data_IF_656977596116
#
_entry.id   IF_656977596116
#
_cell.length_a   1.000
_cell.length_b   1.000
_cell.length_c   1.000
_cell.angle_alpha   90.00
_cell.angle_beta   90.00
_cell.angle_gamma   90.00
#
_symmetry.space_group_name_H-M   'P 1'
#
loop_
_entity.id
_entity.type
_entity.pdbx_description
1 polymer ?
#
# COMPACT_ATOMS: atom_id res chain seq x y z
N UNK A 1 4.31 4.85 -17.23
CA UNK A 1 3.13 5.90 -18.34
C UNK A 1 1.99 5.31 -18.63
N UNK A 2 2.19 3.95 -19.12
CA UNK A 2 1.02 3.16 -19.64
C UNK A 2 0.29 2.01 -18.70
N UNK A 3 0.65 2.05 -17.67
CA UNK A 3 -0.26 1.35 -16.22
C UNK A 3 -0.67 1.98 -15.71
N UNK A 4 -0.31 3.37 -15.33
CA UNK A 4 -1.35 4.53 -14.70
C UNK A 4 -2.38 4.73 -14.88
N UNK A 5 -2.67 4.68 -16.66
CA UNK A 5 -3.84 5.00 -17.27
C UNK A 5 -5.19 3.65 -17.39
N UNK A 6 -4.29 2.65 -17.01
CA UNK A 6 -4.99 0.91 -17.05
C UNK A 6 -6.01 1.26 -15.56
N UNK A 7 -5.25 1.05 -14.53
CA UNK A 7 -6.01 1.84 -12.75
C UNK A 7 -7.19 2.33 -12.95
N UNK A 8 -6.63 3.76 -13.44
CA UNK A 8 -7.72 4.56 -13.68
C UNK A 8 -8.81 4.43 -14.46
N UNK A 9 -8.86 3.58 -15.35
CA UNK A 9 -9.71 3.04 -16.61
C UNK A 9 -10.46 2.00 -15.82
N UNK A 10 -9.90 0.94 -14.82
CA UNK A 10 -10.64 0.11 -13.90
C UNK A 10 -11.50 0.52 -12.75
N UNK A 11 -11.06 1.74 -12.17
CA UNK A 11 -11.30 1.80 -11.03
C UNK A 11 -12.50 2.89 -11.49
N UNK A 12 -12.54 4.07 -13.28
CA UNK A 12 -13.51 4.51 -13.51
C UNK A 12 -15.03 3.08 -14.11
N UNK A 13 -14.29 2.30 -14.72
CA UNK A 13 -15.63 0.82 -15.35
C UNK A 13 -15.97 0.59 -13.79
N UNK A 14 -15.31 0.06 -12.78
CA UNK A 14 -16.23 -0.32 -11.49
C UNK A 14 -17.05 0.65 -10.91
N UNK A 15 -17.21 2.15 -10.76
CA UNK A 15 -18.11 2.76 -10.62
C UNK A 15 -19.09 2.81 -11.74
N UNK A 16 -18.98 3.10 -13.13
CA UNK A 16 -19.88 2.97 -14.32
C UNK A 16 -21.06 1.82 -14.09
N UNK A 17 -20.20 0.48 -13.93
CA UNK A 17 -20.69 -0.65 -13.82
C UNK A 17 -21.80 -0.80 -12.63
N UNK A 18 -20.95 -0.36 -11.36
CA UNK A 18 -21.93 -0.05 -10.56
C UNK A 18 -22.84 0.88 -10.01
N UNK A 19 -22.88 1.85 -10.85
CA UNK A 19 -23.75 2.43 -11.44
C UNK A 19 -25.19 2.41 -11.88
N UNK A 20 -24.95 1.55 -13.25
CA UNK A 20 -25.46 1.13 -13.67
C UNK A 20 -26.13 -0.64 -12.82
N UNK A 21 -25.25 -0.85 -12.43
CA UNK A 21 -26.12 -2.32 -11.73
C UNK A 21 -27.06 -1.65 -10.21
N UNK A 22 -26.71 -0.34 -9.85
CA UNK A 22 -27.72 0.25 -8.99
C UNK A 22 -29.09 0.52 -9.31
N UNK A 23 -28.96 0.89 -10.63
CA UNK A 23 -30.49 1.72 -11.13
C UNK A 23 -31.18 0.44 -11.52
N UNK A 24 -30.97 -1.14 -11.98
CA UNK A 24 -31.56 -2.20 -11.76
C UNK A 24 -31.26 -3.04 -10.81
N UNK A 25 -31.63 -2.84 -9.65
CA UNK A 25 -31.26 -2.91 -8.40
C UNK A 25 -30.63 -4.08 -8.06
N UNK A 26 -28.87 -4.20 -8.57
CA UNK A 26 -28.18 -5.01 -8.21
C UNK A 26 -27.21 -5.02 -7.37
N UNK A 27 -26.44 -5.50 -6.41
CA UNK A 27 -25.58 -5.51 -5.70
C UNK A 27 -24.44 -5.24 -5.87
N UNK A 28 -23.48 -3.80 -5.66
CA UNK A 28 -22.44 -3.95 -6.11
C UNK A 28 -21.07 -4.78 -6.14
N UNK A 29 -20.35 -4.87 -7.28
CA UNK A 29 -19.21 -5.48 -7.21
C UNK A 29 -18.23 -4.61 -6.33
N UNK A 30 -16.96 -5.45 -6.43
CA UNK A 30 -15.65 -5.41 -5.41
C UNK A 30 -15.00 -5.80 -6.85
N UNK A 31 -13.71 -4.79 -7.28
CA UNK A 31 -12.74 -5.62 -8.11
C UNK A 31 -12.20 -6.99 -7.36
N UNK A 32 -11.45 -7.32 -8.33
CA UNK A 32 -10.49 -8.55 -7.39
C UNK A 32 -9.18 -8.44 -7.94
N UNK A 33 -8.31 -8.41 -7.30
CA UNK A 33 -6.96 -8.46 -8.34
C UNK A 33 -6.48 -9.89 -9.08
N UNK A 34 -7.14 -11.40 -8.82
CA UNK A 34 -6.94 -12.28 -9.50
C UNK A 34 -7.55 -12.40 -11.00
N UNK A 35 -8.85 -11.66 -10.42
CA UNK A 35 -9.35 -11.83 -11.94
C UNK A 35 -8.80 -10.28 -13.22
N UNK A 36 -7.95 -9.57 -12.30
CA UNK A 36 -7.49 -8.33 -12.81
C UNK A 36 -6.32 -8.83 -13.75
N UNK A 37 -5.69 -9.36 -13.00
CA UNK A 37 -4.21 -10.22 -13.43
C UNK A 37 -4.63 -11.17 -14.44
N UNK A 38 -5.61 -11.67 -14.34
CA UNK A 38 -5.97 -12.89 -15.96
C UNK A 38 -7.09 -11.68 -16.68
N UNK A 39 -7.64 -10.54 -16.96
CA UNK A 39 -8.23 -9.89 -17.66
C UNK A 39 -6.81 -8.92 -18.32
N UNK A 40 -5.74 -8.66 -17.92
CA UNK A 40 -4.98 -7.84 -18.11
C UNK A 40 -3.77 -8.86 -19.16
N UNK A 41 -3.33 -9.73 -18.58
CA UNK A 41 -2.50 -11.23 -19.06
C UNK A 41 -3.82 -11.18 -20.40
N UNK A 42 -5.02 -11.29 -20.59
CA UNK A 42 -5.71 -11.87 -21.74
C UNK A 42 -5.94 -10.69 -22.77
N UNK A 43 -6.15 -9.19 -22.34
CA UNK A 43 -6.42 -8.01 -23.05
C UNK A 43 -5.02 -7.87 -23.95
N UNK A 44 -3.99 -8.33 -23.31
CA UNK A 44 -2.47 -8.30 -24.18
C UNK A 44 -2.41 -9.52 -24.99
N UNK A 45 -2.69 -10.35 -25.07
CA UNK A 45 -2.77 -11.57 -25.25
C UNK A 45 -3.62 -11.44 -26.96
N UNK A 46 -4.87 -11.11 -26.29
CA UNK A 46 -6.03 -10.70 -27.88
C UNK A 46 -5.28 -9.33 -28.81
N UNK A 47 -4.70 -8.38 -27.91
CA UNK A 47 -3.85 -7.48 -29.08
C UNK A 47 -2.43 -8.03 -29.65
N UNK A 48 -1.53 -8.86 -29.21
CA UNK A 48 -0.38 -9.26 -29.57
C UNK A 48 -1.10 -10.09 -30.87
N UNK A 49 -2.24 -10.94 -30.83
CA UNK A 49 -2.24 -11.95 -31.97
C UNK A 49 -3.78 -11.09 -33.08
N UNK A 50 -4.04 -9.75 -32.70
CA UNK A 50 -4.77 -8.57 -33.48
C UNK A 50 -6.16 -9.36 -33.24
N UNK A 51 -7.12 -9.83 -32.46
CA UNK A 51 -8.19 -11.50 -32.89
C UNK A 51 -8.75 -11.02 -31.18
N UNK A 52 -9.90 -10.88 -31.30
CA UNK A 52 -11.08 -10.96 -30.19
C UNK A 52 -11.56 -11.52 -29.99
N UNK A 53 -11.90 -12.46 -29.05
CA UNK A 53 -12.11 -13.88 -28.52
C UNK A 53 -12.18 -14.75 -27.31
N UNK A 54 -12.76 -15.19 -26.74
CA UNK A 54 -13.34 -15.58 -25.49
C UNK A 54 -12.10 -16.58 -25.19
N UNK A 55 -11.41 -17.54 -26.15
CA UNK A 55 -10.67 -18.81 -26.53
C UNK A 55 -9.81 -18.51 -27.69
N UNK A 56 -8.64 -18.30 -27.03
CA UNK A 56 -7.24 -18.18 -27.35
C UNK A 56 -6.01 -19.08 -27.05
N UNK A 57 -5.45 -19.16 -27.79
CA UNK A 57 -4.04 -20.34 -27.30
C UNK A 57 -4.43 -21.65 -26.87
N UNK A 58 -5.91 -22.18 -27.01
CA UNK A 58 -6.53 -23.40 -25.99
C UNK A 58 -6.78 -22.79 -24.02
N UNK A 59 -6.99 -21.66 -24.12
CA UNK A 59 -7.04 -21.18 -22.50
C UNK A 59 -8.88 -20.73 -23.01
N UNK A 60 -9.31 -20.94 -21.42
CA UNK A 60 -10.54 -20.42 -21.23
C UNK A 60 -10.76 -19.28 -19.99
N UNK A 61 -11.61 -18.64 -20.00
CA UNK A 61 -11.80 -17.71 -18.80
C UNK A 61 -11.20 -18.59 -17.23
N UNK A 62 -12.03 -19.45 -17.45
CA UNK A 62 -11.83 -20.54 -15.99
C UNK A 62 -10.10 -20.64 -15.76
N UNK A 63 -9.78 -21.48 -17.02
CA UNK A 63 -8.03 -21.73 -16.99
C UNK A 63 -7.63 -20.58 -17.01
N UNK A 64 -7.71 -19.48 -17.16
CA UNK A 64 -6.96 -17.99 -16.63
C UNK A 64 -6.77 -17.69 -15.62
N UNK A 65 -7.78 -17.80 -14.84
CA UNK A 65 -8.39 -17.42 -13.81
C UNK A 65 -8.14 -18.30 -12.54
N UNK A 66 -8.23 -19.54 -13.02
CA UNK A 66 -7.09 -20.35 -12.33
C UNK A 66 -5.96 -20.65 -12.00
N UNK A 67 -5.01 -19.96 -12.99
CA UNK A 67 -3.56 -19.41 -13.44
C UNK A 67 -3.39 -18.50 -12.55
N UNK A 68 -4.61 -17.75 -11.82
CA UNK A 68 -4.06 -16.40 -10.73
C UNK A 68 -4.65 -17.33 -9.42
N UNK A 69 -4.51 -18.46 -9.15
CA UNK A 69 -5.03 -18.83 -8.18
C UNK A 69 -6.75 -18.88 -7.68
N UNK A 70 -7.43 -18.10 -8.62
CA UNK A 70 -8.92 -18.50 -8.40
C UNK A 70 -10.01 -19.59 -8.55
N UNK A 71 -10.10 -19.84 -7.39
CA UNK A 71 -10.34 -21.32 -7.16
C UNK A 71 -11.65 -21.95 -7.36
N UNK A 72 -12.98 -20.86 -7.87
CA UNK A 72 -14.35 -20.72 -7.85
C UNK A 72 -14.43 -20.81 -10.00
N UNK A 73 -15.31 -22.05 -10.44
CA UNK A 73 -15.42 -22.12 -11.57
C UNK A 73 -16.76 -21.57 -11.98
N UNK A 74 -17.27 -20.68 -11.48
CA UNK A 74 -18.25 -19.53 -11.65
C UNK A 74 -18.03 -18.31 -12.19
N UNK A 75 -17.80 -18.21 -13.52
CA UNK A 75 -17.40 -16.90 -13.90
C UNK A 75 -17.78 -16.62 -15.07
N UNK A 76 -17.39 -15.45 -16.19
CA UNK A 76 -17.78 -14.71 -17.00
C UNK A 76 -17.05 -13.82 -17.39
N UNK A 77 -17.40 -13.39 -18.75
CA UNK A 77 -16.84 -12.52 -19.10
C UNK A 77 -17.08 -11.34 -20.60
N UNK A 78 -16.91 -10.33 -20.61
CA UNK A 78 -17.20 -9.39 -21.57
C UNK A 78 -15.94 -8.91 -22.09
N UNK A 79 -15.81 -8.89 -23.33
CA UNK A 79 -14.55 -8.57 -24.35
C UNK A 79 -14.95 -7.50 -25.41
N UNK A 80 -13.91 -6.23 -25.43
CA UNK A 80 -14.15 -5.32 -26.29
C UNK A 80 -13.33 -4.85 -27.14
N UNK A 81 -13.73 -4.58 -28.14
CA UNK A 81 -12.11 -3.64 -29.04
C UNK A 81 -12.37 -2.74 -29.61
N UNK A 82 -11.98 -1.63 -29.50
CA UNK A 82 -11.88 -0.48 -30.73
C UNK A 82 -12.58 0.53 -29.49
N UNK A 83 -12.44 0.68 -28.02
CA UNK A 83 -13.20 1.42 -27.20
C UNK A 83 -12.32 2.47 -26.40
N UNK A 84 -11.94 3.57 -26.56
CA UNK A 84 -10.74 4.51 -26.38
C UNK A 84 -11.02 5.43 -24.50
N UNK A 85 -12.21 4.71 -24.45
CA UNK A 85 -12.85 5.07 -22.85
C UNK A 85 -13.44 4.16 -21.93
N UNK A 86 -13.18 4.43 -20.67
CA UNK A 86 -14.20 3.51 -19.74
C UNK A 86 -15.67 3.83 -20.03
N UNK A 87 -16.17 4.69 -19.95
CA UNK A 87 -17.40 5.24 -20.75
C UNK A 87 -17.93 4.31 -21.62
N UNK A 88 -17.06 4.70 -23.11
CA UNK A 88 -17.38 3.60 -24.35
C UNK A 88 -17.15 2.43 -24.19
N UNK A 89 -16.79 1.76 -23.62
CA UNK A 89 -16.12 0.80 -23.06
C UNK A 89 -17.68 -0.29 -22.16
N UNK A 90 -18.46 0.06 -21.21
CA UNK A 90 -19.20 0.39 -20.29
C UNK A 90 -20.66 0.62 -21.51
N UNK A 91 -20.71 1.45 -21.94
CA UNK A 91 -21.76 1.72 -22.71
C UNK A 91 -22.05 0.81 -24.02
N UNK A 92 -21.09 0.16 -24.10
CA UNK A 92 -20.89 -1.03 -25.35
C UNK A 92 -21.52 -2.14 -24.99
N UNK A 93 -20.71 -2.50 -23.68
CA UNK A 93 -21.57 -3.56 -23.42
C UNK A 93 -22.87 -3.99 -22.52
N UNK A 94 -23.10 -2.73 -22.11
CA UNK A 94 -24.81 -2.58 -21.98
C UNK A 94 -25.78 -2.53 -22.75
N UNK A 95 -24.97 -2.01 -23.99
CA UNK A 95 -26.02 -1.94 -25.11
C UNK A 95 -25.91 -3.26 -25.79
N UNK A 96 -24.96 -4.16 -26.02
CA UNK A 96 -24.91 -6.07 -26.18
C UNK A 96 -25.94 -6.56 -24.90
N UNK A 97 -26.74 -7.45 -25.59
CA UNK A 97 -27.67 -8.21 -24.52
C UNK A 97 -26.93 -9.13 -23.90
N UNK A 98 -25.96 -9.69 -24.44
CA UNK A 98 -24.91 -10.70 -23.79
C UNK A 98 -24.28 -10.54 -22.57
N UNK A 99 -23.49 -9.31 -22.81
CA UNK A 99 -22.99 -8.80 -22.15
C UNK A 99 -23.10 -7.82 -20.67
N UNK A 100 -24.67 -6.96 -21.41
CA UNK A 100 -25.38 -6.46 -20.14
C UNK A 100 -25.80 -8.03 -19.50
N UNK A 101 -26.26 -8.90 -19.69
CA UNK A 101 -26.74 -9.82 -18.75
C UNK A 101 -25.39 -10.27 -17.91
N UNK A 102 -23.83 -10.43 -18.28
CA UNK A 102 -22.96 -10.85 -17.13
C UNK A 102 -23.02 -9.48 -16.11
N UNK A 103 -23.40 -8.21 -16.67
CA UNK A 103 -23.12 -7.02 -15.78
C UNK A 103 -24.39 -7.14 -14.92
N UNK A 104 -25.45 -7.52 -15.18
CA UNK A 104 -26.92 -7.80 -13.99
C UNK A 104 -26.86 -8.98 -12.90
N UNK A 105 -25.99 -10.02 -13.68
CA UNK A 105 -25.60 -11.02 -13.28
C UNK A 105 -25.60 -10.78 -11.63
N UNK A 106 -26.74 -11.64 -10.80
CA UNK A 106 -26.97 -12.07 -9.11
C UNK A 106 -25.92 -12.86 -8.63
N UNK A 107 -25.52 -13.80 -9.46
CA UNK A 107 -24.75 -14.31 -9.08
C UNK A 107 -23.02 -13.98 -8.92
N UNK A 108 -22.58 -13.11 -9.12
CA UNK A 108 -21.51 -12.41 -9.46
C UNK A 108 -20.95 -11.23 -7.76
N UNK A 109 -20.03 -11.19 -7.38
CA UNK A 109 -19.57 -10.41 -6.17
C UNK A 109 -18.35 -9.49 -6.47
N UNK A 110 -16.96 -9.92 -7.15
CA UNK A 110 -16.06 -9.38 -7.97
C UNK A 110 -16.35 -9.42 -9.35
N UNK A 111 -15.40 -8.17 -9.91
CA UNK A 111 -14.77 -8.21 -11.37
C UNK A 111 -13.30 -7.46 -11.61
N UNK A 112 -12.85 -8.27 -12.73
CA UNK A 112 -11.22 -7.61 -13.08
C UNK A 112 -11.54 -6.93 -14.37
N UNK A 113 -11.00 -6.26 -14.40
CA UNK A 113 -10.88 -5.48 -15.89
C UNK A 113 -9.35 -5.51 -16.53
N UNK A 114 -9.05 -5.26 -17.80
CA UNK A 114 -8.31 -5.56 -18.54
C UNK A 114 -7.75 -5.19 -19.27
N UNK A 115 -7.08 -3.70 -19.97
CA UNK A 115 -7.25 -3.01 -21.58
C UNK A 115 -5.58 -2.98 -21.70
N UNK A 116 -5.90 -3.06 -23.50
CA UNK A 116 -4.51 -2.98 -23.80
C UNK A 116 -4.58 -1.44 -24.77
N UNK A 117 -3.84 -0.70 -24.64
CA UNK A 117 -3.78 0.23 -25.47
C UNK A 117 -3.10 0.13 -27.20
N UNK A 118 -2.52 -1.12 -27.63
CA UNK A 118 -2.29 -1.76 -28.27
C UNK A 118 -3.85 -1.65 -29.18
N UNK A 119 -4.86 -1.43 -29.94
CA UNK A 119 -5.83 -1.77 -30.81
C UNK A 119 -6.83 -2.02 -29.75
N UNK A 120 -6.99 -1.23 -28.90
CA UNK A 120 -7.69 -0.73 -27.56
C UNK A 120 -8.51 -2.07 -27.07
N UNK A 121 -7.75 -2.93 -26.92
CA UNK A 121 -8.45 -4.41 -26.43
C UNK A 121 -8.95 -4.02 -24.99
N UNK A 122 -9.63 -4.70 -24.58
CA UNK A 122 -10.68 -4.56 -23.12
C UNK A 122 -11.41 -6.05 -22.70
N UNK A 123 -10.68 -6.61 -21.71
CA UNK A 123 -11.14 -8.01 -21.35
C UNK A 123 -11.83 -7.63 -19.64
N UNK A 124 -13.32 -7.94 -19.66
CA UNK A 124 -13.95 -7.63 -18.42
C UNK A 124 -13.93 -9.59 -17.63
N UNK A 125 -13.61 -9.67 -16.50
CA UNK A 125 -14.23 -10.84 -16.20
C UNK A 125 -14.88 -10.89 -14.57
N UNK A 126 -15.32 -11.44 -14.19
CA UNK A 126 -16.66 -11.81 -13.03
C UNK A 126 -16.94 -12.90 -12.61
N UNK A 127 -16.89 -13.02 -11.43
CA UNK A 127 -17.11 -14.16 -10.62
C UNK A 127 -17.75 -14.06 -9.16
N UNK A 128 -18.14 -15.01 -8.97
CA UNK A 128 -18.95 -15.28 -7.22
C UNK A 128 -17.74 -15.85 -6.19
N UNK A 129 -18.04 -14.88 -5.14
CA UNK A 129 -16.46 -15.14 -3.88
C UNK A 129 -15.46 -16.01 -4.23
N UNK A 130 -14.63 -14.72 -4.04
CA UNK A 130 -12.88 -15.40 -3.87
C UNK A 130 -12.91 -15.32 -1.94
N UNK A 131 -12.49 -16.14 -1.62
CA UNK A 131 -12.90 -16.95 -0.19
C UNK A 131 -11.23 -16.19 0.02
N UNK A 132 -10.18 -15.33 -0.91
CA UNK A 132 -9.42 -14.58 -0.36
C UNK A 132 -9.41 -13.64 -1.80
N UNK A 133 -10.12 -12.07 -2.28
CA UNK A 133 -10.10 -11.51 -2.82
C UNK A 133 -8.73 -10.84 -3.66
N UNK A 134 -8.00 -10.78 -2.88
CA UNK A 134 -7.38 -9.44 -2.13
C UNK A 134 -8.55 -8.19 -1.85
N UNK A 135 -8.07 -7.68 -0.70
CA UNK A 135 -8.74 -5.92 -1.13
C UNK A 135 -8.01 -5.91 -2.77
N UNK A 136 -8.94 -5.54 -3.33
CA UNK A 136 -8.53 -5.16 -4.91
C UNK A 136 -8.35 -3.93 -4.13
N UNK A 137 -7.12 -3.74 -4.05
CA UNK A 137 -5.92 -1.87 -4.43
C UNK A 137 -6.21 -1.63 -5.39
N UNK A 138 -6.37 -0.67 -5.75
CA UNK A 138 -6.01 0.20 -6.90
C UNK A 138 -4.30 -0.56 -7.12
N UNK A 139 -3.87 -1.77 -7.34
CA UNK A 139 -2.10 -2.04 -7.66
C UNK A 139 -1.96 -1.20 -8.28
N UNK A 140 -1.55 -0.24 -7.86
CA UNK A 140 -0.58 1.20 -8.57
C UNK A 140 0.67 -0.19 -8.53
N UNK A 141 0.58 -0.50 -9.66
CA UNK A 141 1.21 -1.81 -9.95
C UNK A 141 2.56 -1.49 -10.93
N UNK A 142 3.87 -1.06 -9.79
CA UNK A 142 4.98 -0.86 -10.65
C UNK A 142 5.38 -2.20 -9.81
N UNK A 143 5.00 -3.52 -10.52
CA UNK A 143 5.64 -4.50 -10.30
C UNK A 143 5.18 -5.83 -9.46
N UNK A 144 4.47 -6.75 -10.04
CA UNK A 144 5.06 -8.12 -9.00
C UNK A 144 6.30 -8.17 -8.51
N UNK A 145 6.54 -8.09 -7.58
CA UNK A 145 7.42 -8.51 -6.38
C UNK A 145 8.96 -8.18 -7.46
N UNK A 146 9.18 -6.94 -6.29
CA UNK A 146 10.47 -6.27 -6.53
C UNK A 146 11.59 -7.08 -7.42
N UNK A 147 10.88 -6.80 -8.72
CA UNK A 147 11.54 -6.80 -10.23
C UNK A 147 12.51 -6.36 -11.08
N UNK A 148 11.58 -5.20 -11.28
CA UNK A 148 11.46 -3.46 -11.70
C UNK A 148 13.06 -3.05 -11.20
N UNK A 149 14.33 -2.10 -11.79
CA UNK A 149 15.16 -1.79 -11.47
C UNK A 149 14.86 -0.36 -11.83
N UNK A 150 13.46 0.02 -11.88
CA UNK A 150 13.33 1.77 -12.42
C UNK A 150 12.70 2.46 -11.63
N UNK A 151 13.11 3.43 -11.03
CA UNK A 151 12.26 4.33 -9.96
C UNK A 151 10.91 4.86 -10.75
N UNK A 152 9.89 4.51 -9.59
CA UNK A 152 9.02 4.59 -10.05
C UNK A 152 7.96 5.52 -8.55
N UNK A 153 6.55 5.60 -8.77
CA UNK A 153 5.58 6.41 -8.03
C UNK A 153 3.99 5.56 -7.78
N UNK A 154 4.22 5.70 -6.80
CA UNK A 154 3.11 4.77 -6.65
C UNK A 154 2.19 5.17 -5.25
N UNK A 155 0.50 5.41 -5.41
CA UNK A 155 -0.40 6.19 -5.26
C UNK A 155 -1.21 5.22 -4.49
N UNK A 156 -1.29 4.75 -2.97
CA UNK A 156 -2.90 4.29 -2.60
C UNK A 156 -3.79 5.48 -3.24
N UNK A 157 -5.54 5.05 -2.38
CA UNK A 157 -6.39 5.71 -2.19
C UNK A 157 -7.02 6.06 -0.80
N UNK A 158 -8.26 6.34 -0.59
CA UNK A 158 -8.86 6.43 0.26
C UNK A 158 -9.44 5.17 1.34
N UNK A 159 -9.11 4.01 0.68
CA UNK A 159 -9.13 2.88 1.75
C UNK A 159 -7.50 2.49 1.69
N UNK A 160 -7.69 1.14 2.28
CA UNK A 160 -6.49 0.26 3.10
C UNK A 160 -5.77 -0.12 1.52
N UNK A 161 -4.70 0.12 1.39
CA UNK A 161 -3.69 0.15 -0.10
C UNK A 161 -2.50 -0.79 -0.10
N UNK A 162 -2.63 -1.85 -0.63
CA UNK A 162 -0.99 -2.18 -0.40
C UNK A 162 0.05 -2.26 -1.95
N UNK A 163 1.28 -1.02 -1.62
CA UNK A 163 1.97 -0.91 -2.21
C UNK A 163 3.36 -1.28 -2.16
N UNK A 164 3.60 -1.55 -3.35
CA UNK A 164 4.99 -2.70 -4.21
C UNK A 164 5.85 -1.83 -4.98
N UNK A 165 7.05 -1.14 -4.51
CA UNK A 165 7.94 -0.82 -4.90
C UNK A 165 8.67 -2.01 -5.64
N UNK A 166 10.02 -1.38 -6.52
CA UNK A 166 10.67 -1.69 -7.05
C UNK A 166 12.36 -1.73 -6.70
N UNK A 167 13.39 -2.29 -7.50
CA UNK A 167 14.54 -1.96 -6.49
C UNK A 167 15.31 -0.95 -7.32
N UNK A 168 14.52 -0.06 -7.73
CA UNK A 168 15.17 0.93 -7.91
C UNK A 168 14.76 2.53 -6.62
N UNK A 169 14.61 3.78 -6.97
CA UNK A 169 14.23 5.21 -6.45
C UNK A 169 12.93 5.09 -6.14
N UNK A 170 12.05 4.94 -5.40
CA UNK A 170 10.92 5.16 -5.20
C UNK A 170 9.95 5.79 -4.64
N UNK A 171 9.08 6.17 -4.94
CA UNK A 171 7.99 7.12 -4.37
C UNK A 171 6.44 6.20 -4.18
N UNK A 172 6.40 6.15 -2.58
CA UNK A 172 5.11 5.32 -2.46
C UNK A 172 4.10 6.42 -1.73
N UNK A 173 2.69 6.99 -1.61
CA UNK A 173 2.01 7.42 -1.44
C UNK A 173 0.48 6.24 -0.55
N UNK A 174 0.66 6.63 0.63
CA UNK A 174 -0.27 5.71 1.59
C UNK A 174 -1.91 6.14 1.14
N UNK A 175 -1.94 7.40 1.36
CA UNK A 175 -3.03 8.30 1.70
C UNK A 175 -3.80 8.10 2.48
N UNK A 176 -4.82 7.42 2.12
CA UNK A 176 -6.29 7.00 3.64
C UNK A 176 -6.17 5.63 3.36
N UNK A 177 -6.55 5.02 4.70
CA UNK A 177 -6.83 3.76 4.84
C UNK A 177 -5.08 3.09 5.74
N UNK A 178 -5.40 1.93 6.42
CA UNK A 178 -4.84 1.29 7.07
C UNK A 178 -3.62 0.46 6.44
N UNK A 179 -2.33 1.12 5.28
CA UNK A 179 -2.11 1.02 4.28
C UNK A 179 -0.77 -0.16 4.51
N UNK A 180 -0.14 -0.72 3.35
CA UNK A 180 0.80 -1.76 3.81
C UNK A 180 2.16 -1.31 2.81
N UNK A 181 3.23 -0.87 2.19
CA UNK A 181 3.97 0.16 1.78
C UNK A 181 5.23 -1.00 2.05
N UNK A 182 5.63 -1.33 0.49
CA UNK A 182 6.77 -2.44 0.74
C UNK A 182 7.60 -1.70 -0.59
N UNK A 183 9.05 -1.01 -0.12
CA UNK A 183 10.10 -0.02 -1.42
C UNK A 183 11.08 -1.40 -1.33
N UNK A 184 11.18 -2.89 -1.07
CA UNK A 184 12.53 -3.33 -1.45
C UNK A 184 13.73 -2.96 -1.72
N UNK A 185 14.12 -2.15 -2.65
CA UNK A 185 15.65 -1.65 -3.13
C UNK A 185 15.64 -0.30 -3.46
N UNK A 186 16.97 0.28 -3.39
CA UNK A 186 17.09 1.58 -3.83
C UNK A 186 16.57 2.35 -2.50
N UNK A 187 17.10 3.79 -3.38
CA UNK A 187 16.94 5.02 -1.36
C UNK A 187 15.02 5.57 -1.63
N UNK A 188 14.25 4.79 -1.05
CA UNK A 188 13.03 5.29 -1.28
C UNK A 188 12.54 6.16 -0.51
N UNK A 189 11.54 7.22 -0.72
CA UNK A 189 10.11 8.13 -0.05
C UNK A 189 8.92 7.28 0.26
N UNK A 190 8.59 7.17 1.58
CA UNK A 190 7.24 6.77 1.83
C UNK A 190 6.86 7.65 2.81
N UNK A 191 4.61 7.95 2.26
CA UNK A 191 4.12 9.10 2.99
C UNK A 191 2.93 7.95 3.43
N UNK A 192 2.74 7.59 4.41
CA UNK A 192 1.70 6.41 5.05
C UNK A 192 0.34 7.54 4.74
N UNK A 193 0.58 8.99 5.92
CA UNK A 193 -0.90 9.80 5.43
C UNK A 193 -1.56 9.29 6.66
N UNK A 194 -2.51 8.88 6.45
CA UNK A 194 -3.90 8.58 7.33
C UNK A 194 -4.25 7.46 8.02
N UNK A 195 -4.11 6.54 9.18
CA UNK A 195 -4.85 5.59 9.37
C UNK A 195 -3.33 4.66 9.75
N UNK A 196 -3.62 3.72 10.15
CA UNK A 196 -2.34 2.27 10.80
C UNK A 196 -1.93 1.78 9.87
N UNK A 197 -0.77 2.48 9.34
CA UNK A 197 0.63 1.93 8.23
C UNK A 197 1.36 1.03 8.62
N UNK A 198 1.78 0.10 7.89
CA UNK A 198 3.04 -0.76 7.57
C UNK A 198 3.92 -0.36 6.42
N UNK A 199 5.23 0.49 7.12
CA UNK A 199 6.39 0.89 6.22
C UNK A 199 7.08 0.03 6.46
N UNK A 200 7.77 -0.74 4.72
CA UNK A 200 9.02 -1.50 5.08
C UNK A 200 9.71 -0.77 4.00
N UNK A 201 10.77 -0.22 4.56
CA UNK A 201 12.15 0.11 3.10
C UNK A 201 12.25 -0.92 2.42
N UNK A 202 13.17 -1.70 3.33
CA UNK A 202 14.07 -2.35 2.19
C UNK A 202 15.59 -2.73 2.52
N UNK A 203 15.84 -2.24 1.46
CA UNK A 203 17.58 -2.22 0.95
C UNK A 203 17.75 -0.66 0.66
N UNK A 204 19.02 0.26 1.09
CA UNK A 204 19.62 1.40 0.59
C UNK A 204 19.03 2.08 1.56
N UNK A 205 19.40 3.62 1.54
CA UNK A 205 18.44 4.67 2.73
C UNK A 205 17.53 4.93 2.20
N UNK A 206 16.39 4.80 3.08
CA UNK A 206 15.05 5.10 3.03
C UNK A 206 14.43 6.32 4.05
N UNK A 207 13.27 7.11 3.17
CA UNK A 207 12.59 8.01 4.30
C UNK A 207 11.51 7.19 4.46
N UNK A 208 11.27 7.06 5.58
CA UNK A 208 9.76 6.90 6.29
C UNK A 208 8.99 7.73 6.79
N UNK A 209 7.87 8.21 6.57
CA UNK A 209 6.96 8.81 7.21
C UNK A 209 5.59 8.16 7.43
N UNK A 210 5.18 7.98 8.94
CA UNK A 210 4.47 6.96 9.46
C UNK A 210 2.73 7.96 8.98
N UNK A 211 2.42 8.96 9.82
CA UNK A 211 1.18 10.00 9.26
C UNK A 211 1.05 10.18 10.21
N UNK A 212 -0.60 10.29 10.68
CA UNK A 212 -1.70 10.35 11.56
C UNK A 212 -1.76 8.70 11.80
N UNK A 213 -2.42 9.00 13.51
CA UNK A 213 -2.69 7.37 13.77
C UNK A 213 -1.37 6.50 14.23
N UNK A 214 -1.71 4.91 14.43
CA UNK A 214 -0.71 4.17 15.08
C UNK A 214 0.26 3.15 13.79
N UNK A 215 1.53 3.94 13.80
CA UNK A 215 1.95 3.44 12.53
C UNK A 215 3.60 1.71 12.70
N UNK A 216 3.84 1.15 11.96
CA UNK A 216 4.87 0.20 11.88
C UNK A 216 5.78 0.98 11.01
N UNK A 217 6.99 1.21 11.38
CA UNK A 217 8.14 1.65 10.01
C UNK A 217 9.32 0.72 10.49
N UNK A 218 9.55 0.02 9.02
CA UNK A 218 10.43 -0.87 9.07
C UNK A 218 11.57 0.07 7.96
N UNK A 219 13.13 0.40 8.59
CA UNK A 219 13.95 0.70 7.87
C UNK A 219 14.44 -0.27 6.98
N UNK A 220 14.87 -1.07 7.36
CA UNK A 220 15.52 -2.77 6.79
C UNK A 220 17.23 -2.04 6.92
N UNK A 221 17.90 -2.24 5.91
CA UNK A 221 19.21 -1.95 5.76
C UNK A 221 19.81 -1.01 4.83
N UNK A 222 20.71 0.20 5.55
CA UNK A 222 21.00 1.19 4.88
C UNK A 222 20.74 2.44 6.24
N UNK A 223 21.48 3.92 5.91
CA UNK A 223 20.47 4.44 6.57
C UNK A 223 19.55 5.25 6.78
N UNK A 224 18.71 4.61 7.43
CA UNK A 224 17.15 5.21 7.15
C UNK A 224 16.78 6.31 8.14
N UNK A 225 15.70 6.65 7.29
CA UNK A 225 15.00 8.00 8.07
C UNK A 225 13.53 7.79 8.67
N UNK A 226 13.41 7.52 9.51
CA UNK A 226 11.88 7.25 10.29
C UNK A 226 11.33 8.06 11.13
N UNK A 227 10.16 8.41 10.36
CA UNK A 227 9.11 9.89 11.24
C UNK A 227 7.89 9.10 11.32
N UNK A 228 7.24 8.32 12.31
CA UNK A 228 6.35 8.01 12.55
C UNK A 228 5.16 9.29 12.61
N UNK A 229 5.82 10.78 12.61
CA UNK A 229 4.22 11.18 11.94
C UNK A 229 4.08 12.27 13.17
N UNK A 230 2.80 12.68 13.25
CA UNK A 230 2.39 13.83 14.16
C UNK A 230 0.62 13.01 14.77
N UNK A 231 0.58 13.45 15.91
CA UNK A 231 -0.54 13.09 16.73
C UNK A 231 -1.44 14.48 16.12
N UNK A 232 -1.87 14.50 15.23
CA UNK A 232 -3.32 15.70 14.34
C UNK A 232 -4.57 15.25 15.04
N UNK A 233 -4.74 16.10 16.73
CA UNK A 233 -5.60 16.15 16.83
C UNK A 233 -6.71 15.08 17.37
N UNK A 234 -6.41 13.96 17.41
CA UNK A 234 -6.80 12.91 18.31
C UNK A 234 -6.74 13.18 19.36
N UNK A 235 -7.31 12.57 20.32
CA UNK A 235 -7.42 12.61 21.78
C UNK A 235 -6.83 10.99 22.84
N UNK A 236 -6.79 10.13 21.37
CA UNK A 236 -6.33 8.85 21.63
C UNK A 236 -4.64 9.26 21.11
N UNK A 237 -3.76 8.84 21.96
CA UNK A 237 -2.41 8.84 21.83
C UNK A 237 -2.04 8.39 20.23
N UNK A 238 -1.02 8.33 20.03
CA UNK A 238 -0.41 7.69 19.13
C UNK A 238 0.98 6.51 19.49
N UNK A 239 1.20 5.26 19.55
CA UNK A 239 1.78 4.10 19.33
C UNK A 239 2.37 3.38 18.18
N UNK A 240 3.16 4.31 17.72
CA UNK A 240 4.45 4.00 16.38
C UNK A 240 5.33 2.91 16.83
N UNK A 241 5.77 2.14 15.78
CA UNK A 241 6.74 1.44 16.28
C UNK A 241 7.65 1.25 15.29
N UNK A 242 9.35 1.56 15.56
CA UNK A 242 10.26 2.10 14.82
C UNK A 242 11.58 1.01 14.60
N UNK A 243 11.83 0.55 13.53
CA UNK A 243 12.91 -0.59 13.32
C UNK A 243 13.79 0.40 12.43
N UNK A 244 14.92 0.54 13.12
CA UNK A 244 15.87 0.63 11.95
C UNK A 244 16.63 -0.38 11.02
N UNK A 245 16.95 -1.55 11.73
CA UNK A 245 17.42 -2.31 11.43
C UNK A 245 19.13 -2.35 11.04
N UNK A 246 19.55 -2.74 10.00
CA UNK A 246 21.32 -2.10 9.95
C UNK A 246 21.70 -1.17 8.96
N UNK A 247 22.70 -0.20 9.95
CA UNK A 247 23.20 0.96 9.88
C UNK A 247 22.94 1.64 10.29
N UNK A 248 23.00 2.74 10.11
CA UNK A 248 22.99 4.50 10.75
C UNK A 248 22.12 5.21 10.35
N UNK A 249 21.20 4.98 11.69
CA UNK A 249 19.54 5.22 11.47
C UNK A 249 19.11 6.38 11.86
N UNK A 250 18.06 7.38 11.74
CA UNK A 250 17.10 8.23 12.43
C UNK A 250 16.19 8.18 13.05
N UNK A 251 15.67 7.75 14.12
CA UNK A 251 14.56 8.09 14.83
C UNK A 251 14.21 9.08 15.26
N UNK A 252 12.57 9.52 14.59
CA UNK A 252 12.39 11.15 14.35
C UNK A 252 11.29 11.19 15.52
N UNK A 253 11.56 11.44 16.60
CA UNK A 253 10.55 12.12 17.61
C UNK A 253 10.28 13.82 17.99
N UNK A 254 10.01 14.15 16.54
CA UNK A 254 9.91 15.80 16.93
C UNK A 254 10.59 16.71 15.95
N UNK A 255 10.09 17.68 15.20
CA UNK A 255 11.01 18.82 14.31
C UNK A 255 10.43 20.14 14.31
N UNK A 256 10.14 20.74 13.31
CA UNK A 256 9.54 22.31 12.96
C UNK A 256 8.09 22.81 13.57
N UNK A 257 7.61 21.66 13.55
CA UNK A 257 5.92 21.66 14.89
C UNK A 257 5.98 21.34 15.95
N UNK A 258 7.26 20.95 16.54
CA UNK A 258 7.38 20.81 18.04
C UNK A 258 8.01 19.20 18.31
N UNK A 259 7.55 18.54 19.38
CA UNK A 259 7.74 17.59 20.10
C UNK A 259 6.71 16.12 19.89
N UNK A 260 6.67 15.52 19.08
CA UNK A 260 6.04 14.27 18.81
C UNK A 260 5.65 13.54 20.00
N UNK A 261 3.99 12.54 20.00
CA UNK A 261 4.19 12.20 21.37
C UNK A 261 3.74 12.45 22.68
N UNK A 262 3.29 13.94 22.14
CA UNK A 262 2.78 14.50 23.58
C UNK A 262 1.33 13.89 24.30
N UNK A 263 1.35 13.51 25.64
CA UNK A 263 -0.05 13.00 26.18
C UNK A 263 0.41 11.81 26.42
N UNK A 264 -1.05 10.98 25.77
CA UNK A 264 -0.83 9.06 25.72
C UNK A 264 -0.29 8.83 24.82
N UNK A 265 0.57 7.68 25.12
CA UNK A 265 1.06 7.07 24.48
C UNK A 265 2.96 7.42 23.85
N UNK A 266 3.50 6.63 23.08
CA UNK A 266 5.09 6.94 22.85
C UNK A 266 5.43 6.03 21.61
N UNK A 267 6.00 6.41 21.19
CA UNK A 267 6.61 5.69 20.28
C UNK A 267 7.70 4.38 20.66
N UNK A 268 8.09 3.37 19.80
CA UNK A 268 8.77 2.46 20.24
C UNK A 268 9.58 2.16 19.44
N UNK A 269 10.75 2.02 19.76
CA UNK A 269 12.25 2.11 18.72
C UNK A 269 12.42 0.51 19.17
N UNK A 270 12.48 -0.29 18.51
CA UNK A 270 12.73 -1.93 18.83
C UNK A 270 14.21 -2.43 18.78
N UNK A 271 15.09 -1.91 18.11
CA UNK A 271 16.43 -2.00 17.71
C UNK A 271 17.56 -1.15 17.83
N UNK A 272 17.72 -0.28 18.63
CA UNK A 272 18.80 0.99 18.59
C UNK A 272 19.94 0.45 18.71
N UNK A 273 20.78 0.41 17.69
CA UNK A 273 22.62 0.47 18.31
C UNK A 273 23.01 1.68 18.59
N UNK A 274 23.36 1.91 19.74
CA UNK A 274 23.83 3.29 20.29
C UNK A 274 25.55 3.90 19.68
N UNK A 275 25.76 2.83 18.84
CA UNK A 275 27.22 2.83 18.09
C UNK A 275 26.76 3.70 16.54
N UNK A 276 25.68 4.00 15.88
CA UNK A 276 25.49 4.20 14.65
C UNK A 276 24.07 4.30 14.32
N UNK A 277 22.81 4.63 15.85
CA UNK A 277 21.65 5.46 15.53
C UNK A 277 21.43 6.10 16.65
N UNK A 278 20.56 7.10 15.91
CA UNK A 278 20.70 8.81 16.27
C UNK A 278 19.00 9.07 16.39
N UNK A 279 18.63 9.53 17.55
CA UNK A 279 17.28 10.21 18.50
C UNK A 279 17.45 11.57 17.73
N UNK A 280 16.31 11.80 16.71
CA UNK A 280 15.90 12.99 16.61
C UNK A 280 14.51 13.89 17.49
N UNK A 281 14.99 14.89 18.18
CA UNK A 281 14.16 15.71 19.08
C UNK A 281 13.94 17.63 18.81
N UNK A 282 12.88 18.21 19.09
CA UNK A 282 13.10 19.67 18.94
C UNK A 282 13.13 20.07 20.69
N UNK A 283 14.29 21.11 20.39
CA UNK A 283 14.89 21.89 21.28
C UNK A 283 16.76 21.32 21.92
N UNK A 284 16.43 21.04 23.31
CA UNK A 284 17.24 20.89 23.95
C UNK A 284 17.61 19.76 24.91
N UNK A 285 18.83 19.36 25.31
CA UNK A 285 18.87 17.82 26.38
C UNK A 285 17.92 18.54 27.76
N UNK A 286 18.15 19.24 28.31
CA UNK A 286 17.57 20.37 29.01
C UNK A 286 16.11 19.99 29.39
N UNK A 287 15.23 19.66 28.07
CA UNK A 287 13.99 19.59 28.32
C UNK A 287 13.18 18.08 28.57
N UNK A 288 14.37 17.44 28.54
CA UNK A 288 14.52 16.02 28.17
C UNK A 288 14.30 14.92 29.72
N UNK A 289 14.20 13.99 30.17
CA UNK A 289 15.03 12.87 30.57
C UNK A 289 14.62 11.49 30.63
N UNK A 290 15.62 11.11 31.14
CA UNK A 290 15.48 9.60 30.74
C UNK A 290 15.67 9.01 32.04
N UNK A 291 14.87 7.34 31.62
CA UNK A 291 14.74 6.47 32.80
C UNK A 291 15.06 5.43 32.28
N UNK A 292 15.59 4.34 32.96
CA UNK A 292 15.50 2.81 32.47
C UNK A 292 14.47 2.03 33.58
N UNK A 293 14.39 0.39 32.82
CA UNK A 293 13.37 -0.23 33.41
C UNK A 293 13.04 -1.23 32.80
N UNK A 294 11.87 -2.04 33.04
CA UNK A 294 11.65 -3.22 32.64
C UNK A 294 9.96 -3.01 31.73
N UNK A 295 9.70 -2.16 30.85
CA UNK A 295 8.07 -2.01 30.57
C UNK A 295 7.56 -2.61 28.86
N UNK A 296 9.19 -3.80 28.45
CA UNK A 296 8.24 -4.60 27.30
C UNK A 296 9.76 -5.64 27.23
N UNK A 297 9.74 -6.11 26.05
CA UNK A 297 10.61 -6.75 25.37
C UNK A 297 11.27 -8.02 26.72
N UNK A 298 12.09 -8.86 26.09
CA UNK A 298 12.32 -10.11 26.29
C UNK A 298 13.81 -9.77 27.54
N UNK A 299 14.06 -9.79 28.86
CA UNK A 299 14.50 -9.36 30.10
C UNK A 299 15.44 -8.70 30.32
N UNK A 300 15.28 -7.73 29.44
CA UNK A 300 16.59 -6.36 28.90
C UNK A 300 15.66 -5.12 29.93
N UNK A 301 16.67 -4.16 30.17
CA UNK A 301 16.15 -2.96 30.91
C UNK A 301 15.90 -1.96 29.50
N UNK A 302 14.75 -1.27 29.04
CA UNK A 302 14.81 -0.25 28.38
C UNK A 302 15.09 0.86 29.16
N UNK A 303 15.28 1.80 27.99
CA UNK A 303 15.24 3.20 27.99
C UNK A 303 14.20 3.94 27.56
N UNK A 304 13.23 4.83 29.09
CA UNK A 304 12.39 5.88 28.65
C UNK A 304 12.42 7.47 28.42
N UNK A 305 12.22 7.47 27.44
CA UNK A 305 12.67 9.34 27.46
C UNK A 305 10.95 9.96 27.33
N UNK A 306 11.19 10.98 27.63
CA UNK A 306 10.16 11.48 28.65
C UNK A 306 10.23 13.11 28.27
N UNK A 307 9.30 13.68 28.42
CA UNK A 307 9.13 15.35 27.83
C UNK A 307 8.25 15.98 29.36
N UNK A 308 8.96 16.36 29.93
CA UNK A 308 7.70 16.75 31.46
C UNK A 308 7.29 15.74 31.94
N UNK A 309 6.17 15.12 32.10
CA UNK A 309 5.40 13.98 32.59
C UNK A 309 5.00 13.14 31.65
N UNK A 310 4.92 13.61 30.00
CA UNK A 310 4.57 12.67 28.80
C UNK A 310 6.16 11.58 28.81
N UNK A 311 5.60 10.71 28.20
CA UNK A 311 6.57 9.84 27.71
C UNK A 311 6.64 9.74 26.27
N UNK A 312 7.55 10.10 25.59
CA UNK A 312 7.31 10.41 24.18
C UNK A 312 8.19 9.19 23.32
N UNK A 313 9.33 8.25 24.08
CA UNK A 313 9.70 7.13 23.65
C UNK A 313 10.21 5.95 24.53
N UNK A 314 10.25 5.09 23.87
CA UNK A 314 10.44 3.54 24.49
C UNK A 314 11.43 3.04 23.52
N UNK A 315 13.00 3.20 23.96
CA UNK A 315 13.99 2.40 23.15
C UNK A 315 13.96 1.15 24.46
N UNK A 316 13.82 -0.43 23.50
CA UNK A 316 13.71 -1.29 23.67
C UNK A 316 15.33 -1.76 24.32
N UNK A 317 15.55 -2.96 25.22
CA UNK A 317 16.39 -3.47 25.42
C UNK A 317 17.85 -2.65 25.09
N UNK A 318 17.72 -1.36 25.54
CA UNK A 318 19.20 -0.81 25.46
C UNK A 318 19.00 0.26 26.50
N UNK A 319 20.08 0.17 27.32
CA UNK A 319 20.25 1.24 29.12
C UNK A 319 21.22 2.24 28.61
N UNK A 320 22.20 2.19 27.32
CA UNK A 320 23.22 2.83 27.21
C UNK A 320 22.86 4.18 26.43
N UNK A 321 21.70 4.78 26.31
CA UNK A 321 21.28 5.70 25.55
C UNK A 321 22.03 7.59 26.03
N UNK A 322 22.63 8.15 25.27
CA UNK A 322 23.42 9.51 25.85
C UNK A 322 22.68 10.74 24.82
N UNK A 323 22.59 11.37 25.86
CA UNK A 323 22.25 12.78 25.00
C UNK A 323 23.24 13.29 24.25
N UNK A 324 24.53 13.14 24.68
CA UNK A 324 25.66 14.12 24.43
C UNK A 324 25.93 13.47 22.86
N UNK A 325 25.42 12.32 22.86
CA UNK A 325 25.97 11.27 21.24
C UNK A 325 25.41 10.66 20.20
N UNK A 326 23.97 10.23 20.80
CA UNK A 326 22.61 9.17 20.70
C UNK A 326 21.32 10.31 19.84
N UNK A 327 21.81 11.90 20.60
CA UNK A 327 20.77 12.34 20.48
C UNK A 327 21.17 13.96 19.14
N UNK A 328 20.01 14.51 18.15
CA UNK A 328 20.16 15.03 17.41
C UNK A 328 18.71 15.87 17.92
N UNK A 329 19.56 17.29 18.39
CA UNK A 329 18.40 18.65 18.66
C UNK A 329 18.02 19.58 17.55
N UNK A 330 17.01 19.96 17.18
CA UNK A 330 16.52 20.42 15.81
C UNK A 330 15.68 22.01 16.59
#
# INVERSE_FOLDING_TARGET
>A
MATLQQDQFDLRVLQLVNQFRAQNGRAALTLSEKLDNAADKYANVMASQNILSHTLNNSTLASRTTAEGYMWNMVRENLGKGYTTPEQAVQGWINSPGHRANLLATDITHMGLGYSSNGNYWSQSFARGDANPGTYMAQTDGGSGGGGTTPGTFNGTNGNDILNGTTGNDKLYGYGGNDKLYGYGGNDYFDGSYGNDYLDGGSDNDTLYGGENNDTLIGGSGNDFLNGGRLAGTTSGELDVLTGGSGSDTFVLGGSWGVSYLGANNAVITDFDFNYDWIQVKGSASDYRMTTGSWGGTSETDTALYKGNDRIALIRDTTNVNFGRDFNFV
#
